data_IF_870900779097
#
_entry.id   IF_870900779097
#
_cell.length_a   1.000
_cell.length_b   1.000
_cell.length_c   1.000
_cell.angle_alpha   90.00
_cell.angle_beta   90.00
_cell.angle_gamma   90.00
#
_symmetry.space_group_name_H-M   'P 1'
#
loop_
_entity.id
_entity.type
_entity.pdbx_description
1 polymer ?
#
# COMPACT_ATOMS: atom_id res chain seq x y z
N UNK A 1 6.64 30.03 -1.25
CA UNK A 1 7.80 28.99 -1.12
C UNK A 1 7.17 26.95 -0.56
N UNK A 2 6.86 27.46 0.52
CA UNK A 2 6.50 26.35 1.44
C UNK A 2 5.66 25.26 1.01
N UNK A 3 4.64 25.55 -0.16
CA UNK A 3 3.69 24.47 -0.53
C UNK A 3 4.52 24.10 -1.85
N UNK A 4 5.16 24.38 -2.46
CA UNK A 4 6.05 23.41 -3.71
C UNK A 4 7.19 22.52 -2.85
N UNK A 5 7.96 23.04 -1.89
CA UNK A 5 8.34 22.24 -1.32
C UNK A 5 7.49 20.79 -0.30
N UNK A 6 6.37 20.85 0.08
CA UNK A 6 5.59 20.29 0.37
C UNK A 6 5.12 18.76 0.09
N UNK A 7 4.76 19.39 -1.21
CA UNK A 7 4.54 18.83 -2.78
C UNK A 7 5.75 17.89 -3.14
N UNK A 8 7.10 18.21 -2.98
CA UNK A 8 8.23 17.22 -3.22
C UNK A 8 8.44 16.53 -2.34
N UNK A 9 8.28 17.02 -1.46
CA UNK A 9 8.51 15.86 0.01
C UNK A 9 7.63 14.92 -0.18
N UNK A 10 6.17 15.14 -0.48
CA UNK A 10 4.82 13.83 -0.39
C UNK A 10 5.48 13.08 -1.90
N UNK A 11 5.50 13.65 -2.73
CA UNK A 11 6.24 13.07 -3.93
C UNK A 11 7.46 11.99 -3.52
N UNK A 12 8.74 12.96 -3.20
CA UNK A 12 9.99 11.76 -2.46
C UNK A 12 9.35 10.50 -2.01
N UNK A 13 8.41 10.97 -1.02
CA UNK A 13 8.18 10.22 0.07
C UNK A 13 7.45 8.76 -0.39
N UNK A 14 6.38 9.32 -1.31
CA UNK A 14 5.84 8.02 -2.66
C UNK A 14 6.97 7.19 -3.71
N UNK A 15 7.64 7.93 -3.71
CA UNK A 15 8.87 7.05 -4.58
C UNK A 15 9.55 6.11 -3.56
N UNK A 16 9.49 6.77 -2.32
CA UNK A 16 10.49 5.51 -1.74
C UNK A 16 9.52 4.45 -0.88
N UNK A 17 7.94 4.94 -0.56
CA UNK A 17 7.47 3.83 -0.49
C UNK A 17 7.40 2.66 -1.66
N UNK A 18 6.98 3.50 -2.87
CA UNK A 18 6.98 2.17 -3.65
C UNK A 18 7.79 1.52 -4.51
N UNK A 19 9.38 2.28 -4.29
CA UNK A 19 10.94 1.13 -4.21
C UNK A 19 11.26 0.69 -3.46
N UNK A 20 10.92 0.87 -1.91
CA UNK A 20 11.22 0.25 -0.70
C UNK A 20 10.05 -1.01 -0.92
N UNK A 21 8.84 -1.04 -1.40
CA UNK A 21 7.92 -1.71 -1.44
C UNK A 21 7.96 -3.04 -2.42
N UNK A 22 8.33 -3.02 -3.53
CA UNK A 22 9.05 -3.73 -4.79
C UNK A 22 10.63 -4.31 -4.15
N UNK A 23 10.95 -3.29 -3.60
CA UNK A 23 12.70 -3.57 -2.81
C UNK A 23 12.50 -4.87 -2.00
N UNK A 24 13.62 -5.74 -1.71
CA UNK A 24 14.08 -6.59 -0.67
C UNK A 24 12.84 -6.24 0.83
N UNK A 25 12.15 -7.15 1.00
CA UNK A 25 11.86 -6.91 2.28
C UNK A 25 12.65 -8.38 2.86
N UNK A 26 12.42 -9.31 2.61
CA UNK A 26 13.49 -10.58 2.91
C UNK A 26 14.78 -10.48 1.99
N UNK A 27 15.89 -10.28 2.78
CA UNK A 27 16.94 -10.14 1.79
C UNK A 27 17.36 -11.39 1.47
N UNK A 28 18.05 -12.10 0.68
CA UNK A 28 18.99 -13.18 0.83
C UNK A 28 19.87 -13.18 -0.81
N UNK A 29 21.15 -13.62 -0.64
CA UNK A 29 22.38 -13.56 -1.40
C UNK A 29 22.01 -14.27 -2.60
N UNK A 30 20.79 -14.86 -2.75
CA UNK A 30 20.41 -15.68 -4.43
C UNK A 30 19.48 -14.56 -4.20
N UNK A 31 18.94 -14.38 -5.56
CA UNK A 31 18.15 -13.32 -6.21
C UNK A 31 16.94 -14.31 -6.26
N UNK A 32 16.77 -15.40 -6.24
CA UNK A 32 15.47 -16.19 -6.11
C UNK A 32 14.58 -16.84 -5.21
N UNK A 33 15.59 -16.04 -3.58
CA UNK A 33 15.20 -16.13 -2.14
C UNK A 33 14.84 -14.92 -1.72
N UNK A 34 15.26 -14.03 -2.27
CA UNK A 34 14.57 -12.59 -2.08
C UNK A 34 13.06 -12.32 -2.33
N UNK A 35 12.38 -11.90 -1.62
CA UNK A 35 11.29 -11.58 -1.29
C UNK A 35 10.62 -9.86 -1.12
N UNK A 36 10.04 -9.69 -2.34
CA UNK A 36 9.58 -8.48 -2.20
C UNK A 36 8.40 -8.00 -1.08
N UNK A 37 8.41 -7.14 -0.97
CA UNK A 37 6.78 -6.67 -0.53
C UNK A 37 5.29 -7.11 -0.75
N UNK A 38 5.44 -7.02 -2.22
CA UNK A 38 4.48 -7.31 -2.77
C UNK A 38 4.01 -8.95 -2.65
N UNK A 39 5.39 -9.50 -2.92
CA UNK A 39 5.03 -11.05 -2.90
C UNK A 39 4.65 -11.60 -1.44
N UNK A 40 4.61 -11.12 -0.24
CA UNK A 40 4.84 -11.30 1.04
C UNK A 40 3.53 -11.44 1.29
N UNK A 41 2.54 -11.28 0.42
CA UNK A 41 1.14 -11.58 1.05
C UNK A 41 1.05 -13.16 0.01
N UNK A 42 1.52 -13.52 -1.08
CA UNK A 42 1.89 -14.95 -1.20
C UNK A 42 2.50 -15.64 -0.62
N UNK A 43 3.71 -14.99 -0.62
CA UNK A 43 4.59 -15.76 0.81
C UNK A 43 4.38 -16.65 1.11
N UNK A 44 3.45 -15.73 2.61
CA UNK A 44 3.44 -16.40 3.61
C UNK A 44 2.41 -17.46 3.49
N UNK A 45 1.50 -17.95 2.89
CA UNK A 45 0.66 -18.65 2.24
C UNK A 45 1.33 -20.32 2.22
N UNK A 46 2.39 -20.08 2.36
CA UNK A 46 3.13 -21.57 2.21
C UNK A 46 3.80 -22.23 3.30
N UNK A 47 3.64 -20.83 4.66
CA UNK A 47 4.25 -21.47 5.85
C UNK A 47 2.99 -22.89 6.50
N UNK A 48 3.36 -24.07 6.89
CA UNK A 48 2.70 -24.86 7.61
C UNK A 48 2.27 -24.28 8.92
N UNK A 49 2.78 -23.27 9.83
CA UNK A 49 1.97 -22.94 10.49
C UNK A 49 0.92 -22.02 10.75
N UNK A 50 0.78 -21.08 9.51
CA UNK A 50 0.30 -20.18 8.89
C UNK A 50 -1.41 -20.73 8.03
N UNK A 51 -1.23 -22.16 7.08
CA UNK A 51 -1.94 -22.96 7.32
C UNK A 51 -3.03 -23.80 8.05
N UNK A 52 -2.24 -23.93 9.31
CA UNK A 52 -2.61 -24.87 9.93
C UNK A 52 -2.99 -23.59 11.30
N UNK A 53 -3.21 -22.92 10.92
CA UNK A 53 -3.90 -21.66 11.67
C UNK A 53 -3.42 -21.60 13.00
N UNK A 54 -1.58 -21.78 13.41
CA UNK A 54 -1.36 -21.80 14.65
C UNK A 54 -0.64 -20.09 14.79
N UNK A 55 -0.52 -19.38 13.42
CA UNK A 55 -0.13 -18.12 13.49
C UNK A 55 -1.12 -17.36 12.09
N UNK A 56 -1.73 -16.52 12.99
CA UNK A 56 -3.28 -15.76 11.83
C UNK A 56 -2.66 -14.90 11.38
N UNK A 57 -2.18 -14.66 9.98
CA UNK A 57 -1.70 -13.81 9.24
C UNK A 57 -2.65 -12.79 8.17
N UNK A 58 -3.46 -11.58 8.34
CA UNK A 58 -3.95 -11.47 7.37
C UNK A 58 -3.26 -10.98 6.03
N UNK A 59 -2.97 -11.81 4.79
CA UNK A 59 -2.18 -11.65 3.94
C UNK A 59 -2.46 -10.23 3.15
N UNK A 60 -3.81 -9.66 2.76
CA UNK A 60 -4.40 -8.47 2.31
C UNK A 60 -3.52 -7.74 3.13
N UNK A 61 -3.08 -7.24 4.05
CA UNK A 61 -2.92 -6.03 4.99
C UNK A 61 -1.12 -5.90 4.30
N UNK A 62 -0.76 -6.85 3.56
CA UNK A 62 0.45 -6.57 2.93
C UNK A 62 0.65 -5.79 1.93
N UNK A 63 -0.93 -5.45 1.38
CA UNK A 63 -1.26 -4.43 0.01
C UNK A 63 -1.51 -3.11 0.42
N UNK A 64 -1.73 -3.01 1.61
CA UNK A 64 -1.52 -1.44 2.37
C UNK A 64 -1.15 -0.79 1.80
N UNK A 65 0.47 -0.85 1.98
CA UNK A 65 1.28 0.18 1.24
C UNK A 65 0.79 0.56 -0.35
N UNK A 66 0.76 -0.46 -1.02
CA UNK A 66 0.39 -0.38 -2.18
C UNK A 66 -0.71 0.32 -2.14
N UNK A 67 -1.88 0.51 -2.31
CA UNK A 67 -3.29 0.94 -1.92
C UNK A 67 -2.90 2.38 -1.54
N UNK A 68 -2.53 2.62 -0.27
CA UNK A 68 -2.45 3.58 0.32
C UNK A 68 -1.35 5.10 -0.57
N UNK A 69 -0.32 4.54 -1.79
CA UNK A 69 0.42 5.01 -2.68
C UNK A 69 -0.95 6.01 -3.30
N UNK A 70 -1.84 4.57 -4.30
CA UNK A 70 -2.56 5.18 -5.14
C UNK A 70 -3.06 6.36 -4.94
N UNK A 71 -4.07 6.20 -3.54
CA UNK A 71 -4.86 7.19 -2.49
C UNK A 71 -4.42 8.55 -2.22
N UNK A 72 -3.13 8.60 -2.17
CA UNK A 72 -1.94 9.35 -1.98
C UNK A 72 -1.56 10.25 -3.59
N UNK A 73 -1.70 9.30 -4.28
CA UNK A 73 -1.40 10.30 -5.73
C UNK A 73 -2.83 10.91 -6.11
N UNK A 74 -3.67 10.14 -5.66
CA UNK A 74 -5.12 10.57 -6.34
C UNK A 74 -5.50 11.95 -5.36
N UNK A 75 -5.06 11.91 -4.29
CA UNK A 75 -4.91 13.36 -3.03
C UNK A 75 -3.99 14.45 -3.69
N UNK A 76 -2.71 14.16 -4.12
CA UNK A 76 -2.01 14.96 -4.64
C UNK A 76 -2.36 15.49 -5.98
N UNK A 77 -3.05 14.78 -6.70
CA UNK A 77 -3.15 15.07 -8.39
C UNK A 77 -4.70 16.62 -7.87
N UNK A 78 -5.87 15.66 -7.12
CA UNK A 78 -6.60 16.60 -6.30
C UNK A 78 -6.07 18.37 -6.24
N UNK A 79 -4.99 18.80 -5.40
CA UNK A 79 -4.38 20.01 -5.66
C UNK A 79 -4.09 20.18 -7.04
N UNK A 80 -3.80 19.67 -8.40
CA UNK A 80 -3.17 20.61 -9.53
C UNK A 80 -4.22 21.64 -10.14
N UNK A 81 -3.73 21.92 -10.66
CA UNK A 81 -4.66 23.43 -10.99
C UNK A 81 -5.21 22.96 -12.51
N UNK A 82 -4.48 22.19 -13.06
CA UNK A 82 -4.91 21.53 -14.18
C UNK A 82 -6.07 20.41 -14.10
N UNK A 83 -7.35 20.65 -14.89
CA UNK A 83 -8.60 20.20 -14.45
C UNK A 83 -8.67 18.24 -15.12
N UNK A 84 -7.59 18.46 -16.13
CA UNK A 84 -7.58 17.10 -16.90
C UNK A 84 -6.45 16.28 -15.88
N UNK A 85 -5.35 16.70 -15.08
CA UNK A 85 -5.06 16.11 -14.43
C UNK A 85 -5.49 15.38 -12.87
N UNK A 86 -6.87 16.26 -12.56
CA UNK A 86 -7.57 15.87 -11.25
C UNK A 86 -8.39 14.90 -11.80
N UNK A 87 -8.77 14.83 -12.85
CA UNK A 87 -9.47 13.50 -12.80
C UNK A 87 -8.77 12.55 -13.84
N UNK A 88 -7.58 12.56 -14.90
CA UNK A 88 -7.49 11.44 -15.47
C UNK A 88 -6.28 10.46 -14.43
N UNK A 89 -5.84 11.57 -13.37
CA UNK A 89 -4.54 10.61 -12.84
C UNK A 89 -5.12 9.82 -11.42
N UNK A 90 -6.25 10.11 -10.99
CA UNK A 90 -6.90 9.41 -9.76
C UNK A 90 -7.92 8.08 -10.55
N UNK A 91 -8.08 8.20 -11.84
CA UNK A 91 -8.78 7.49 -12.42
C UNK A 91 -7.99 6.29 -13.17
N UNK A 92 -6.59 6.91 -13.51
CA UNK A 92 -6.04 6.16 -14.15
C UNK A 92 -4.86 5.27 -12.81
N UNK A 93 -4.63 6.29 -11.71
CA UNK A 93 -4.52 5.08 -10.62
C UNK A 93 -4.98 3.75 -9.40
N UNK A 94 -6.06 3.98 -10.14
CA UNK A 94 -7.73 3.30 -9.64
C UNK A 94 -7.86 1.90 -10.64
N UNK A 95 -7.26 2.19 -11.63
CA UNK A 95 -7.59 1.24 -12.88
C UNK A 95 -6.07 0.41 -12.44
N UNK A 96 -5.30 1.33 -12.09
CA UNK A 96 -3.68 0.43 -11.89
C UNK A 96 -3.55 -0.48 -10.97
N UNK A 97 -4.25 0.41 -9.68
CA UNK A 97 -4.51 -0.54 -8.68
C UNK A 97 -5.42 -1.79 -8.55
N UNK A 98 -6.31 -1.41 -9.57
CA UNK A 98 -6.77 -2.98 -10.06
C UNK A 98 -6.55 -3.78 -10.89
N UNK A 99 -5.71 -3.15 -11.87
CA UNK A 99 -4.98 -3.98 -12.70
C UNK A 99 -3.82 -5.11 -12.14
N UNK A 100 -3.02 -4.00 -10.70
CA UNK A 100 -2.13 -4.66 -9.83
C UNK A 100 -2.11 -5.61 -8.93
N UNK A 101 -3.57 -5.20 -8.37
CA UNK A 101 -4.02 -5.63 -7.07
C UNK A 101 -5.15 -7.46 -7.52
N UNK A 102 -5.90 -7.32 -7.98
CA UNK A 102 -6.93 -7.80 -8.72
C UNK A 102 -6.96 -9.59 -8.88
N UNK A 103 -6.50 -9.84 -8.18
CA UNK A 103 -6.80 -11.90 -7.97
C UNK A 103 -6.68 -12.63 -9.36
N UNK A 104 -5.97 -13.45 -9.99
CA UNK A 104 -6.00 -13.75 -11.32
C UNK A 104 -7.40 -14.97 -11.23
N UNK A 105 -7.61 -15.30 -9.98
CA UNK A 105 -8.76 -16.41 -9.54
C UNK A 105 -10.05 -15.69 -9.93
N UNK A 106 -10.21 -14.22 -9.54
CA UNK A 106 -11.15 -13.00 -9.37
C UNK A 106 -11.43 -13.43 -11.30
N UNK A 107 -10.61 -12.73 -12.42
CA UNK A 107 -10.46 -12.56 -13.67
C UNK A 107 -10.71 -13.88 -14.11
N UNK A 108 -10.72 -15.05 -13.59
CA UNK A 108 -10.85 -15.69 -14.55
C UNK A 108 -12.15 -16.70 -14.32
N UNK A 109 -12.48 -16.52 -12.78
CA UNK A 109 -14.02 -16.37 -12.36
C UNK A 109 -15.06 -15.66 -13.42
N UNK A 110 -14.74 -14.37 -13.22
CA UNK A 110 -15.54 -13.74 -13.92
C UNK A 110 -15.77 -13.84 -15.55
N UNK A 111 -14.38 -14.54 -15.62
CA UNK A 111 -14.16 -14.58 -17.63
C UNK A 111 -15.30 -16.15 -18.12
N UNK A 112 -15.11 -17.07 -17.21
CA UNK A 112 -15.77 -18.29 -16.72
C UNK A 112 -17.26 -17.89 -17.04
N UNK A 113 -17.72 -16.83 -15.57
CA UNK A 113 -18.87 -16.76 -16.33
C UNK A 113 -19.49 -15.83 -17.39
N UNK A 114 -19.07 -14.86 -17.84
CA UNK A 114 -19.29 -14.58 -18.94
C UNK A 114 -19.01 -15.09 -20.13
N UNK A 115 -18.24 -16.20 -20.31
CA UNK A 115 -18.19 -17.10 -21.46
C UNK A 115 -18.96 -18.19 -21.83
N UNK A 116 -19.04 -18.64 -20.12
CA UNK A 116 -19.38 -20.45 -20.29
C UNK A 116 -21.03 -19.81 -19.56
N UNK A 117 -21.28 -18.94 -19.08
CA UNK A 117 -22.77 -18.68 -18.17
C UNK A 117 -22.58 -19.40 -17.30
N UNK A 118 -21.56 -19.82 -16.58
CA UNK A 118 -21.23 -20.60 -15.27
C UNK A 118 -21.53 -19.43 -14.14
N UNK A 119 -22.02 -19.57 -12.46
CA UNK A 119 -22.16 -19.08 -11.07
C UNK A 119 -20.69 -18.35 -11.37
N UNK A 120 -20.95 -16.81 -11.02
CA UNK A 120 -19.62 -16.75 -10.54
C UNK A 120 -19.30 -16.84 -9.07
N UNK A 121 -18.36 -17.51 -8.54
CA UNK A 121 -18.13 -18.46 -7.52
C UNK A 121 -16.52 -17.59 -7.35
N UNK A 122 -16.82 -16.38 -5.81
CA UNK A 122 -15.67 -16.39 -5.52
C UNK A 122 -14.67 -16.87 -4.60
N UNK A 123 -13.82 -17.43 -4.68
CA UNK A 123 -13.12 -17.81 -3.73
C UNK A 123 -12.39 -17.23 -2.66
N UNK A 124 -13.07 -18.07 -1.18
CA UNK A 124 -13.04 -17.27 -0.09
C UNK A 124 -11.64 -16.64 0.28
N UNK A 125 -10.27 -17.16 0.54
CA UNK A 125 -9.38 -16.53 0.32
C UNK A 125 -8.87 -15.60 -0.33
N UNK A 126 -9.58 -14.89 -1.09
CA UNK A 126 -9.32 -13.58 -1.90
C UNK A 126 -10.36 -12.71 -2.01
N UNK A 127 -11.14 -12.59 -0.83
CA UNK A 127 -12.63 -12.05 -0.02
C UNK A 127 -11.53 -10.25 0.27
N UNK A 128 -11.00 -10.59 1.24
CA UNK A 128 -10.33 -9.27 1.81
C UNK A 128 -9.45 -8.89 0.55
N UNK A 129 -8.65 -9.64 0.25
CA UNK A 129 -7.75 -8.84 -1.05
C UNK A 129 -9.09 -8.10 -1.92
N UNK A 130 -10.02 -8.75 -2.36
CA UNK A 130 -10.69 -7.82 -3.79
C UNK A 130 -11.74 -6.42 -2.30
N UNK A 131 -12.14 -6.96 -1.18
CA UNK A 131 -12.82 -5.76 -0.44
C UNK A 131 -11.66 -4.36 -1.00
N UNK A 132 -10.40 -5.23 -0.44
CA UNK A 132 -9.06 -3.94 0.20
C UNK A 132 -9.02 -3.37 -1.66
N UNK A 133 -9.27 -3.97 -2.61
CA UNK A 133 -8.75 -3.38 -3.85
C UNK A 133 -10.08 -2.77 -4.35
N UNK A 134 -11.10 -2.76 -3.79
CA UNK A 134 -12.35 -2.03 -4.09
C UNK A 134 -12.38 -0.85 -3.60
N UNK A 135 -12.41 -1.00 -1.87
CA UNK A 135 -12.04 0.13 -0.98
C UNK A 135 -11.29 0.95 -1.32
N UNK A 136 -10.02 0.44 -1.71
CA UNK A 136 -8.61 1.30 -2.16
C UNK A 136 -9.38 2.51 -4.01
N UNK A 137 -9.74 1.39 -4.43
CA UNK A 137 -10.83 2.22 -5.74
C UNK A 137 -11.28 2.82 -5.79
N UNK A 138 -12.54 2.74 -5.19
CA UNK A 138 -13.56 3.74 -4.42
C UNK A 138 -13.19 5.52 -3.79
N UNK A 139 -11.47 5.14 -2.83
CA UNK A 139 -11.19 5.92 -2.10
C UNK A 139 -10.57 7.15 -2.86
N UNK A 140 -9.78 5.84 -4.00
CA UNK A 140 -8.82 7.04 -4.76
C UNK A 140 -9.67 8.00 -5.96
N UNK A 141 -10.74 7.12 -6.54
CA UNK A 141 -12.04 8.28 -7.31
C UNK A 141 -12.72 8.87 -6.63
N UNK A 142 -12.59 9.02 -5.33
CA UNK A 142 -13.32 9.99 -4.47
C UNK A 142 -12.44 11.04 -4.38
N UNK A 143 -11.01 10.89 -4.18
CA UNK A 143 -9.86 12.08 -3.91
C UNK A 143 -9.85 13.18 -4.50
N UNK A 144 -10.15 13.91 -5.86
CA UNK A 144 -11.13 15.01 -6.46
C UNK A 144 -11.77 15.49 -5.54
N UNK A 145 -12.68 15.10 -4.67
CA UNK A 145 -13.76 15.68 -3.90
C UNK A 145 -13.01 16.30 -2.71
N UNK A 146 -11.55 15.73 -2.25
CA UNK A 146 -10.91 16.34 -1.46
C UNK A 146 -10.65 17.56 -1.48
N UNK A 147 -10.44 17.83 -2.38
CA UNK A 147 -10.44 19.34 -2.99
C UNK A 147 -10.49 20.93 -2.17
N UNK A 148 -12.17 20.31 -1.47
CA UNK A 148 -12.87 21.18 -0.93
C UNK A 148 -12.40 21.50 0.62
N UNK A 149 -11.27 20.17 1.28
CA UNK A 149 -11.07 20.34 2.57
C UNK A 149 -9.78 21.34 2.57
N UNK A 150 -10.17 21.54 4.13
CA UNK A 150 -9.00 22.91 4.56
C UNK A 150 -7.78 22.03 4.47
N UNK A 151 -6.43 22.80 4.61
CA UNK A 151 -5.30 22.49 5.14
C UNK A 151 -5.12 21.57 5.64
N UNK A 152 -5.53 21.91 7.17
CA UNK A 152 -5.55 21.01 8.48
C UNK A 152 -6.47 19.31 8.07
N UNK A 153 -7.51 19.41 7.56
CA UNK A 153 -8.36 18.06 7.44
C UNK A 153 -6.89 17.26 6.51
N UNK A 154 -6.53 17.70 5.41
CA UNK A 154 -5.20 17.74 4.12
C UNK A 154 -4.30 16.85 5.33
N UNK A 155 -3.81 17.82 5.79
CA UNK A 155 -2.69 17.08 6.70
C UNK A 155 -3.09 15.83 7.97
N UNK A 156 -4.32 15.78 8.05
CA UNK A 156 -4.56 14.91 8.79
C UNK A 156 -5.17 13.45 8.05
N UNK A 157 -5.56 14.05 6.95
CA UNK A 157 -5.80 12.81 6.05
C UNK A 157 -4.46 11.91 5.47
N UNK A 158 -3.61 12.41 5.12
CA UNK A 158 -1.99 12.52 4.92
C UNK A 158 -1.57 11.29 6.03
N UNK A 159 -1.62 12.22 7.23
CA UNK A 159 -1.25 11.21 8.55
C UNK A 159 -1.80 10.02 8.84
N UNK A 160 -3.09 9.99 8.80
CA UNK A 160 -4.01 8.82 8.82
C UNK A 160 -3.69 7.97 7.53
N UNK A 161 -3.47 8.40 6.53
CA UNK A 161 -3.27 7.38 5.22
C UNK A 161 -1.50 6.73 5.68
N UNK A 162 -0.87 7.73 6.14
CA UNK A 162 0.67 7.51 6.25
C UNK A 162 0.71 6.02 7.32
N UNK A 163 -0.07 6.03 8.34
CA UNK A 163 -0.27 5.36 9.38
C UNK A 163 -0.87 3.83 9.04
N UNK A 164 -1.99 4.07 7.88
CA UNK A 164 -2.77 2.86 7.98
C UNK A 164 -2.38 1.98 6.89
N UNK A 165 -1.31 2.73 5.68
CA UNK A 165 -0.49 2.37 4.74
C UNK A 165 0.56 1.33 5.77
N UNK A 166 1.43 1.68 6.81
CA UNK A 166 2.67 1.55 7.05
C UNK A 166 2.07 0.46 8.62
N UNK A 167 1.38 0.47 9.17
CA UNK A 167 0.78 0.08 10.62
C UNK A 167 0.80 -1.53 9.88
N UNK A 168 0.06 -1.93 9.56
CA UNK A 168 -0.79 -3.30 9.00
C UNK A 168 0.65 -4.08 8.25
N UNK A 169 1.17 -3.47 7.67
CA UNK A 169 2.05 -3.99 6.93
C UNK A 169 3.28 -4.47 7.27
N UNK A 170 3.63 -3.59 8.38
CA UNK A 170 5.21 -3.68 9.15
C UNK A 170 4.34 -4.79 10.22
N UNK A 171 3.25 -5.00 10.88
CA UNK A 171 2.92 -5.34 11.87
C UNK A 171 2.95 -7.06 11.59
N UNK A 172 2.03 -7.34 10.16
CA UNK A 172 2.16 -8.39 9.52
C UNK A 172 3.31 -8.83 9.22
N UNK A 173 4.47 -7.92 8.70
CA UNK A 173 5.75 -8.69 8.84
C UNK A 173 6.50 -9.34 9.84
N UNK A 174 6.18 -8.06 11.42
CA UNK A 174 6.91 -8.76 12.37
C UNK A 174 6.58 -9.94 12.88
N UNK A 175 5.09 -10.38 12.70
CA UNK A 175 4.89 -12.19 12.61
C UNK A 175 5.26 -12.91 11.94
N UNK A 176 5.43 -12.53 10.56
CA UNK A 176 5.89 -13.78 9.58
C UNK A 176 7.57 -13.83 9.39
N UNK A 177 8.38 -12.84 9.91
CA UNK A 177 9.97 -12.72 10.79
C UNK A 177 10.49 -14.08 11.14
N UNK A 178 9.77 -14.72 12.20
CA UNK A 178 10.41 -15.40 13.20
C UNK A 178 10.05 -16.54 12.27
N UNK A 179 8.98 -16.88 11.62
CA UNK A 179 8.64 -17.94 10.58
C UNK A 179 9.98 -18.32 9.46
N UNK A 180 10.36 -17.06 8.93
CA UNK A 180 10.73 -17.03 7.44
C UNK A 180 12.60 -16.87 8.27
N UNK A 181 13.08 -16.70 9.41
CA UNK A 181 13.97 -17.27 9.91
C UNK A 181 14.66 -18.51 10.37
N UNK A 182 13.48 -19.18 10.68
CA UNK A 182 13.28 -20.46 11.19
C UNK A 182 13.53 -21.62 9.87
N UNK A 183 13.00 -21.16 8.52
CA UNK A 183 13.21 -21.62 7.26
C UNK A 183 14.37 -21.70 6.96
N UNK A 184 15.31 -21.01 7.33
CA UNK A 184 16.83 -21.04 7.27
C UNK A 184 17.56 -21.05 7.91
N UNK A 185 17.02 -22.04 8.88
CA UNK A 185 17.68 -22.70 10.01
C UNK A 185 18.60 -21.93 10.78
N UNK A 186 18.16 -20.49 11.07
CA UNK A 186 18.65 -19.27 11.38
C UNK A 186 20.55 -19.39 10.82
N UNK A 187 20.97 -20.26 10.25
CA UNK A 187 22.53 -19.60 9.26
C UNK A 187 22.70 -18.80 9.23
N UNK A 188 21.66 -17.86 8.30
CA UNK A 188 22.41 -16.41 7.85
C UNK A 188 21.57 -15.72 8.60
N UNK A 189 21.95 -14.77 9.13
CA UNK A 189 21.51 -13.24 9.62
C UNK A 189 20.65 -13.03 8.55
N UNK A 190 19.41 -13.22 8.33
CA UNK A 190 18.23 -12.56 8.03
C UNK A 190 18.14 -10.70 8.55
N UNK A 191 19.18 -9.81 8.23
CA UNK A 191 18.64 -8.57 8.44
C UNK A 191 17.39 -8.14 7.90
N UNK A 192 16.74 -6.94 8.42
CA UNK A 192 15.75 -6.43 7.65
C UNK A 192 15.90 -5.88 5.85
N UNK A 193 15.42 -6.21 5.43
CA UNK A 193 15.77 -6.09 4.09
C UNK A 193 16.07 -4.46 3.27
N UNK A 194 16.41 -4.02 2.66
CA UNK A 194 16.40 -2.37 2.17
C UNK A 194 15.61 -1.81 1.94
N UNK A 195 14.29 -3.02 1.29
CA UNK A 195 12.94 -2.40 0.53
C UNK A 195 11.75 -2.05 2.33
N UNK A 196 12.47 -2.70 3.02
CA UNK A 196 11.43 -2.56 4.48
C UNK A 196 11.94 -1.73 4.85
N UNK A 197 12.63 -1.20 4.92
CA UNK A 197 13.52 0.40 5.74
C UNK A 197 12.67 1.67 4.75
N UNK A 198 13.01 1.13 3.45
CA UNK A 198 12.81 2.57 2.30
C UNK A 198 11.21 2.62 2.73
N UNK A 199 10.64 1.58 2.51
CA UNK A 199 9.15 1.84 2.70
C UNK A 199 8.80 2.35 4.08
N UNK A 200 9.38 2.26 5.31
CA UNK A 200 9.00 2.56 6.35
C UNK A 200 9.32 3.80 6.22
N UNK A 201 10.63 4.16 5.79
CA UNK A 201 10.74 5.70 5.63
C UNK A 201 10.28 6.94 4.87
N UNK A 202 9.93 6.09 3.81
CA UNK A 202 9.21 6.62 2.60
C UNK A 202 7.78 6.95 3.33
N UNK A 203 7.04 6.29 4.29
CA UNK A 203 5.69 6.45 5.26
C UNK A 203 6.12 7.76 6.27
N UNK A 204 7.01 7.47 6.84
CA UNK A 204 7.57 8.18 8.30
C UNK A 204 8.04 9.90 7.61
N UNK A 205 8.26 10.09 6.44
CA UNK A 205 8.22 11.11 5.79
C UNK A 205 7.02 12.03 5.23
N UNK A 206 6.04 11.09 4.95
CA UNK A 206 4.85 11.17 4.77
C UNK A 206 4.37 12.01 6.09
N UNK A 207 4.03 10.70 7.44
CA UNK A 207 3.75 11.64 8.46
C UNK A 207 4.36 12.91 8.97
N UNK A 208 5.46 12.79 8.71
CA UNK A 208 5.93 14.24 9.27
C UNK A 208 5.60 15.34 8.07
N UNK A 209 5.26 14.90 6.83
CA UNK A 209 4.92 16.07 6.27
C UNK A 209 3.14 16.33 6.47
N UNK A 210 2.47 15.61 6.81
CA UNK A 210 1.08 15.66 7.67
C UNK A 210 1.33 16.53 8.46
N UNK A 211 1.72 16.34 9.95
CA UNK A 211 2.07 16.77 10.98
C UNK A 211 2.45 18.29 10.83
N UNK A 212 3.67 17.96 9.87
CA UNK A 212 4.08 19.87 9.54
C UNK A 212 2.60 20.50 8.46
N UNK A 213 2.20 19.92 7.92
CA UNK A 213 0.84 20.87 7.59
C UNK A 213 -0.18 21.47 8.59
N UNK A 214 -0.35 20.20 9.69
CA UNK A 214 -0.85 20.44 10.98
C UNK A 214 -0.48 22.02 11.84
N UNK A 215 0.69 21.12 11.99
CA UNK A 215 0.84 22.70 12.80
C UNK A 215 1.50 24.34 12.52
N UNK A 216 1.89 24.14 10.62
CA UNK A 216 1.96 25.35 10.17
C UNK A 216 0.57 26.03 10.04
N UNK A 217 -0.51 25.21 9.86
CA UNK A 217 -2.06 25.68 9.81
C UNK A 217 -2.29 26.08 11.38
N UNK A 218 -1.96 26.16 11.99
CA UNK A 218 -2.24 26.27 13.58
C UNK A 218 -1.84 27.39 13.91
N UNK A 219 -0.42 27.57 13.45
CA UNK A 219 0.85 28.98 13.91
C UNK A 219 0.02 30.01 13.00
N UNK A 220 -0.78 29.94 11.57
CA UNK A 220 -0.95 31.18 11.17
C UNK A 220 -2.66 31.75 11.11
N UNK A 221 -3.31 31.26 12.08
CA UNK A 221 -4.87 31.14 12.55
C UNK A 221 -4.91 32.19 13.73
N UNK A 222 -3.79 32.46 14.50
CA UNK A 222 -3.73 33.43 15.79
C UNK A 222 -2.83 34.74 14.94
#
# INVERSE_FOLDING_TARGET
MIRNSQFAICLLSLVLVVTGYFGPWVDHKTAALTVTGFELAEFAKFFPQVQGGVVSIARELFYFPLVTVFILLGLLASRSTVRAARLIVPLFAAALLLGMLLPYSIVNSARQALTAHSPFVLDPQYTGQLALVVAGMVLTLLTPMARRFPERAWGILVALLALAGAIPALWEFALLRPLVVALYDGKEPLGPGWGLIACAAGFALLLLSGILNITWTLANLD
#
